data_IF_496571005694
#
_entry.id   IF_496571005694
#
_cell.length_a   1.000
_cell.length_b   1.000
_cell.length_c   1.000
_cell.angle_alpha   90.00
_cell.angle_beta   90.00
_cell.angle_gamma   90.00
#
_symmetry.space_group_name_H-M   'P 1'
#
loop_
_entity.id
_entity.type
_entity.pdbx_description
1 polymer ?
#
# COMPACT_ATOMS: atom_id res chain seq x y z
N UNK A 1 -6.68 -10.52 -0.71
CA UNK A 1 -5.28 -9.98 -0.54
C UNK A 1 -4.94 -8.84 0.32
N UNK A 2 -5.19 -8.48 1.16
CA UNK A 2 -6.01 -7.25 1.75
C UNK A 2 -4.04 -6.71 2.07
N UNK A 3 -3.28 -7.35 2.00
CA UNK A 3 -1.69 -6.92 2.15
C UNK A 3 -0.93 -6.76 0.74
N UNK A 4 -1.38 -6.20 -0.40
CA UNK A 4 -0.77 -6.59 -1.29
C UNK A 4 0.22 -5.36 -1.71
N UNK A 5 -0.38 -4.04 -0.80
CA UNK A 5 0.62 -2.75 -0.93
C UNK A 5 0.92 -2.70 0.61
N UNK A 6 0.62 -2.71 1.62
CA UNK A 6 0.99 -2.92 2.90
C UNK A 6 2.54 -2.88 3.20
N UNK A 7 2.53 -4.53 2.98
CA UNK A 7 3.86 -4.99 3.00
C UNK A 7 4.30 -6.57 2.19
N UNK A 8 5.45 -6.45 2.04
CA UNK A 8 5.76 -8.26 1.47
C UNK A 8 6.09 -8.69 3.06
N UNK A 9 5.23 -9.35 3.46
CA UNK A 9 5.21 -10.14 4.83
C UNK A 9 5.95 -11.63 4.80
N UNK A 10 6.10 -11.39 3.44
CA UNK A 10 6.49 -12.96 2.72
C UNK A 10 8.60 -13.40 3.31
N UNK A 11 8.85 -13.70 4.54
CA UNK A 11 10.24 -13.86 4.32
C UNK A 11 10.87 -14.49 3.25
N UNK A 12 11.69 -14.20 2.20
CA UNK A 12 12.93 -14.58 1.30
C UNK A 12 13.09 -16.17 1.18
N UNK A 13 13.39 -16.26 2.59
CA UNK A 13 13.45 -18.12 2.88
C UNK A 13 13.06 -18.50 2.28
N UNK A 14 11.38 -18.33 3.13
CA UNK A 14 10.10 -19.58 3.05
C UNK A 14 9.38 -19.57 1.95
N UNK A 15 10.40 -18.63 0.45
CA UNK A 15 9.46 -18.85 -0.71
C UNK A 15 9.69 -20.67 -1.55
N UNK A 16 8.57 -20.51 -1.69
CA UNK A 16 8.51 -22.18 -2.89
C UNK A 16 8.07 -21.53 -4.16
N UNK A 17 8.26 -21.61 -5.00
CA UNK A 17 7.95 -21.28 -6.45
C UNK A 17 8.49 -22.28 -7.51
N UNK A 18 7.37 -22.39 -8.63
CA UNK A 18 8.03 -22.99 -9.91
C UNK A 18 8.97 -21.93 -10.46
N UNK A 19 9.99 -22.79 -11.37
CA UNK A 19 11.10 -22.36 -11.78
C UNK A 19 10.62 -21.11 -12.59
N UNK A 20 9.29 -21.60 -13.75
CA UNK A 20 9.10 -20.66 -14.77
C UNK A 20 8.66 -19.60 -14.42
N UNK A 21 7.98 -19.22 -13.39
CA UNK A 21 7.63 -17.75 -12.69
C UNK A 21 8.81 -17.39 -11.98
N UNK A 22 9.92 -17.74 -11.90
CA UNK A 22 11.25 -16.91 -11.33
C UNK A 22 11.72 -16.65 -12.80
N UNK A 23 11.81 -17.36 -14.03
CA UNK A 23 12.20 -17.14 -15.29
C UNK A 23 11.52 -15.76 -15.91
N UNK A 24 10.18 -15.74 -15.62
CA UNK A 24 9.67 -14.76 -16.07
C UNK A 24 9.54 -13.61 -15.35
N UNK A 25 9.38 -13.37 -14.42
CA UNK A 25 9.52 -12.25 -12.83
C UNK A 25 10.98 -11.82 -13.20
N UNK A 26 11.78 -12.35 -14.11
CA UNK A 26 13.24 -12.34 -14.09
C UNK A 26 13.92 -12.15 -12.44
N UNK A 27 15.68 -11.57 -12.53
CA UNK A 27 16.35 -12.30 -11.27
C UNK A 27 15.97 -11.24 -10.57
N UNK A 28 16.29 -11.41 -9.09
CA UNK A 28 16.38 -10.60 -7.90
C UNK A 28 17.15 -9.50 -8.69
N UNK A 29 17.05 -8.39 -8.04
CA UNK A 29 18.12 -7.15 -8.48
C UNK A 29 19.00 -7.16 -7.43
N UNK A 30 20.09 -6.91 -8.05
CA UNK A 30 22.11 -7.29 -7.17
C UNK A 30 22.50 -5.85 -6.79
N UNK A 31 21.57 -4.34 -6.52
CA UNK A 31 22.01 -3.62 -6.55
C UNK A 31 22.65 -3.44 -5.01
N UNK A 32 22.98 -4.53 -3.89
CA UNK A 32 23.01 -4.98 -2.73
C UNK A 32 22.54 -4.51 -1.75
N UNK A 33 23.22 -3.55 -0.52
CA UNK A 33 22.38 -2.97 0.40
C UNK A 33 21.75 -1.69 0.39
N UNK A 34 20.70 -1.75 0.93
CA UNK A 34 19.58 -1.02 0.86
C UNK A 34 18.18 -0.81 -0.66
N UNK A 35 19.00 -2.04 -0.94
CA UNK A 35 17.36 -2.46 -2.12
C UNK A 35 16.66 -3.91 -1.65
N UNK A 36 15.52 -3.41 -1.66
CA UNK A 36 14.42 -4.59 -1.23
C UNK A 36 14.05 -4.87 -2.18
N UNK A 37 15.23 -6.55 -3.00
CA UNK A 37 14.69 -7.23 -3.98
C UNK A 37 13.79 -8.20 -3.96
N UNK A 38 13.43 -8.24 -2.97
CA UNK A 38 12.51 -9.87 -2.63
C UNK A 38 11.17 -8.66 -2.76
N UNK A 39 10.84 -7.52 -1.96
CA UNK A 39 9.66 -6.91 -3.05
C UNK A 39 9.46 -6.13 -3.97
N UNK A 40 10.59 -6.25 -5.13
CA UNK A 40 10.84 -5.50 -6.09
C UNK A 40 10.15 -7.30 -6.84
N UNK A 41 10.65 -8.56 -6.69
CA UNK A 41 10.54 -9.53 -7.07
C UNK A 41 8.92 -10.14 -6.87
N UNK A 42 8.33 -9.77 -5.48
CA UNK A 42 6.97 -9.90 -5.34
C UNK A 42 6.01 -9.24 -6.18
N UNK A 43 6.05 -8.05 -6.57
CA UNK A 43 5.30 -6.97 -7.26
C UNK A 43 5.30 -7.57 -8.55
N UNK A 44 6.31 -8.04 -9.46
CA UNK A 44 6.46 -8.46 -10.44
C UNK A 44 5.74 -9.60 -10.46
N UNK A 45 5.82 -10.69 -9.92
CA UNK A 45 5.42 -11.89 -9.75
C UNK A 45 4.15 -11.66 -9.97
N UNK A 46 3.56 -10.55 -8.78
CA UNK A 46 2.03 -10.83 -8.98
C UNK A 46 1.03 -9.79 -10.18
N UNK A 47 2.53 -8.99 -10.66
CA UNK A 47 1.82 -8.26 -12.12
C UNK A 47 1.52 -9.30 -12.95
N UNK A 48 2.60 -10.33 -12.66
CA UNK A 48 2.03 -11.72 -14.18
C UNK A 48 1.26 -12.73 -13.55
N UNK A 49 0.52 -12.35 -12.31
CA UNK A 49 -0.44 -13.02 -12.00
C UNK A 49 -0.85 -14.80 -10.90
N UNK A 50 0.77 -14.38 -10.54
CA UNK A 50 1.13 -15.18 -9.70
C UNK A 50 0.00 -15.32 -8.30
N UNK A 51 0.12 -16.26 -7.39
CA UNK A 51 -1.08 -16.26 -6.93
C UNK A 51 -0.13 -16.97 -5.67
N UNK A 52 -0.58 -16.26 -4.19
CA UNK A 52 0.30 -16.55 -3.38
C UNK A 52 -0.43 -17.80 -2.21
N UNK A 53 0.15 -18.27 -1.99
CA UNK A 53 -0.71 -19.29 -0.89
C UNK A 53 0.21 -19.87 0.23
N UNK A 54 -0.39 -19.64 1.21
CA UNK A 54 -0.07 -19.51 2.46
C UNK A 54 0.35 -21.11 3.20
N UNK A 55 0.89 -21.91 3.74
CA UNK A 55 1.31 -22.63 4.70
C UNK A 55 0.91 -22.29 6.04
N UNK A 56 -0.30 -22.58 6.67
CA UNK A 56 -1.10 -22.13 7.79
C UNK A 56 -0.17 -22.83 9.06
N UNK A 57 1.13 -23.03 9.11
CA UNK A 57 2.11 -23.18 10.27
C UNK A 57 3.13 -22.49 10.39
N UNK A 58 3.92 -22.47 11.36
CA UNK A 58 5.19 -21.80 12.19
C UNK A 58 5.77 -22.82 11.34
N UNK A 59 6.46 -22.60 10.14
CA UNK A 59 7.54 -23.83 10.16
C UNK A 59 8.89 -22.92 9.78
N UNK A 60 9.18 -21.45 9.71
CA UNK A 60 10.60 -20.91 9.97
C UNK A 60 10.91 -20.39 11.12
N UNK A 61 11.85 -20.85 11.70
CA UNK A 61 12.59 -19.25 12.79
C UNK A 61 13.22 -18.58 12.23
N UNK A 62 12.82 -17.31 12.56
CA UNK A 62 13.29 -16.06 11.56
C UNK A 62 14.27 -15.34 12.65
N UNK A 63 16.14 -15.71 12.29
CA UNK A 63 16.57 -14.95 13.43
C UNK A 63 17.18 -13.18 13.27
N UNK A 64 16.74 -12.68 13.77
CA UNK A 64 17.40 -11.18 13.69
C UNK A 64 18.68 -10.73 14.20
N UNK A 65 19.35 -9.98 13.56
CA UNK A 65 20.57 -9.68 14.20
C UNK A 65 21.41 -8.91 13.34
N UNK A 66 21.94 -7.54 14.49
CA UNK A 66 22.49 -6.24 14.02
C UNK A 66 23.03 -6.01 12.42
N UNK A 67 23.51 -6.96 12.06
CA UNK A 67 24.17 -7.21 10.78
C UNK A 67 23.17 -7.45 9.55
N UNK A 68 21.86 -8.07 10.08
CA UNK A 68 20.95 -8.34 9.04
C UNK A 68 20.62 -6.93 7.98
N UNK A 69 20.64 -7.70 6.75
CA UNK A 69 20.77 -6.83 5.10
C UNK A 69 19.82 -6.10 5.20
N UNK A 70 18.40 -6.62 5.44
CA UNK A 70 17.49 -6.05 6.22
C UNK A 70 17.08 -4.93 6.56
N UNK A 71 17.86 -4.35 7.63
CA UNK A 71 17.92 -3.32 8.37
C UNK A 71 19.06 -1.99 7.60
N UNK A 72 19.07 -2.56 6.38
CA UNK A 72 19.58 -1.69 5.19
C UNK A 72 18.92 -0.73 4.68
N UNK A 73 17.27 -1.21 4.16
CA UNK A 73 16.74 -0.95 4.14
C UNK A 73 15.86 0.11 4.34
N UNK A 74 15.53 1.51 3.91
CA UNK A 74 14.75 2.59 4.61
C UNK A 74 13.77 2.65 4.21
N UNK A 75 12.63 2.80 5.24
CA UNK A 75 10.90 3.00 4.95
C UNK A 75 10.60 3.90 3.65
N UNK A 76 11.32 4.98 3.60
CA UNK A 76 11.02 5.69 2.17
C UNK A 76 11.26 5.07 0.99
N UNK A 77 12.40 4.37 0.74
CA UNK A 77 12.65 3.16 -0.24
C UNK A 77 11.95 2.02 -0.39
N UNK A 78 11.18 1.24 0.87
CA UNK A 78 10.11 0.62 0.67
C UNK A 78 8.50 1.13 0.23
N UNK A 79 8.36 2.32 0.63
CA UNK A 79 7.65 2.97 0.42
C UNK A 79 7.12 3.57 -0.66
N UNK A 80 8.08 3.79 -1.54
CA UNK A 80 8.42 3.96 -3.20
C UNK A 80 8.20 3.17 -4.08
N UNK A 81 8.58 2.28 -3.44
CA UNK A 81 8.33 0.80 -4.43
C UNK A 81 6.84 0.20 -4.14
N UNK A 82 6.30 0.57 -3.29
CA UNK A 82 4.82 0.27 -2.81
C UNK A 82 3.71 1.25 -3.58
N UNK A 83 4.39 2.27 -3.91
CA UNK A 83 3.42 3.54 -4.53
C UNK A 83 3.74 3.20 -5.95
N UNK A 84 4.84 3.26 -6.45
CA UNK A 84 4.48 2.52 -7.69
C UNK A 84 3.94 1.32 -8.11
N UNK A 85 3.80 0.35 -6.76
CA UNK A 85 3.21 -0.98 -7.32
C UNK A 85 2.04 -0.70 -7.74
N UNK A 86 1.40 0.27 -6.90
CA UNK A 86 -0.37 0.85 -6.72
C UNK A 86 -0.60 1.52 -7.85
N UNK A 87 -0.02 2.41 -8.64
CA UNK A 87 -0.19 3.18 -9.23
C UNK A 87 0.15 2.04 -10.92
N UNK A 88 1.10 1.31 -11.09
CA UNK A 88 1.02 0.50 -12.07
C UNK A 88 -0.37 -0.61 -12.36
N UNK A 89 -0.64 -0.87 -11.10
CA UNK A 89 -1.75 -2.16 -10.75
C UNK A 89 -3.01 -1.95 -10.72
N UNK A 90 -3.43 -0.83 -10.58
CA UNK A 90 -4.38 -0.07 -10.09
C UNK A 90 -4.52 1.38 -10.75
N UNK A 91 -4.05 2.44 -9.78
CA UNK A 91 -4.41 3.45 -10.34
C UNK A 91 -4.37 4.10 -11.78
N UNK A 92 -3.16 3.51 -12.26
CA UNK A 92 -3.37 3.92 -14.21
C UNK A 92 -4.23 3.93 -14.72
N UNK A 93 -4.79 2.78 -14.55
CA UNK A 93 -7.05 2.15 -14.78
C UNK A 93 -7.79 3.12 -14.73
N UNK A 94 -7.61 3.42 -13.38
CA UNK A 94 -8.72 4.40 -13.26
C UNK A 94 -8.97 5.75 -12.88
N UNK A 95 -9.69 6.39 -13.48
CA UNK A 95 -10.08 7.92 -13.35
C UNK A 95 -9.94 8.57 -12.52
N UNK A 96 -10.61 8.26 -11.27
CA UNK A 96 -10.08 9.21 -10.42
C UNK A 96 -10.30 7.81 -8.96
N UNK A 97 -9.98 8.60 -8.08
CA UNK A 97 -9.98 7.66 -6.43
C UNK A 97 -9.65 8.92 -5.54
N UNK A 98 -10.34 8.59 -4.32
CA UNK A 98 -10.11 9.06 -3.17
C UNK A 98 -9.11 8.20 -1.85
N UNK A 99 -9.21 8.55 -1.06
CA UNK A 99 -7.76 8.17 -0.02
C UNK A 99 -8.40 8.37 1.19
N UNK A 100 -8.53 7.15 1.77
CA UNK A 100 -8.69 6.96 3.48
C UNK A 100 -7.75 6.83 4.43
N UNK A 101 -7.93 8.48 5.14
CA UNK A 101 -6.79 8.82 6.47
C UNK A 101 -6.16 10.30 5.65
N UNK A 102 -6.18 11.46 6.55
CA UNK A 102 -5.72 12.45 6.04
C UNK A 102 -4.40 13.02 7.16
N UNK A 103 -4.17 11.82 7.99
CA UNK A 103 -2.92 12.20 8.99
C UNK A 103 -1.39 11.94 7.91
N UNK A 104 -0.86 11.58 8.70
CA UNK A 104 1.10 11.50 8.56
C UNK A 104 0.77 10.45 7.02
N UNK A 105 0.29 8.82 7.29
CA UNK A 105 0.31 8.23 6.11
C UNK A 105 -0.38 8.49 5.16
N UNK A 106 -1.37 8.99 4.86
CA UNK A 106 -2.46 9.81 3.60
C UNK A 106 -1.81 11.25 3.34
N UNK A 107 -1.33 11.99 3.55
CA UNK A 107 -0.61 13.00 3.48
C UNK A 107 0.60 12.56 2.81
N UNK A 108 1.63 11.54 3.24
CA UNK A 108 2.62 11.08 2.60
C UNK A 108 2.78 10.51 1.45
N UNK A 109 1.97 9.19 1.73
CA UNK A 109 1.19 8.71 0.14
C UNK A 109 0.87 9.52 -0.93
N UNK A 110 0.38 10.34 -0.52
CA UNK A 110 -0.03 11.67 -1.95
C UNK A 110 0.97 12.57 -2.37
N UNK A 111 1.68 12.79 -1.41
CA UNK A 111 3.02 13.79 -2.20
C UNK A 111 4.13 12.53 -2.63
N UNK A 112 3.96 11.59 -2.27
CA UNK A 112 4.40 9.90 -3.56
C UNK A 112 4.02 9.88 -4.47
N UNK A 113 2.78 10.27 -4.66
CA UNK A 113 2.23 10.04 -6.12
C UNK A 113 2.72 10.74 -7.33
N UNK A 114 2.92 9.91 -8.05
CA UNK A 114 3.66 10.82 -9.75
C UNK A 114 1.84 12.01 -9.73
N UNK A 115 2.70 13.22 -10.89
CA UNK A 115 1.93 14.09 -10.80
C UNK A 115 0.59 13.54 -11.43
N UNK A 116 0.55 12.79 -12.84
CA UNK A 116 -0.55 12.00 -13.09
C UNK A 116 -1.80 11.36 -12.26
N UNK A 117 -1.08 10.77 -11.22
CA UNK A 117 -1.80 9.86 -10.34
C UNK A 117 -2.08 10.67 -9.54
N UNK A 118 -1.92 12.00 -8.90
CA UNK A 118 -1.88 13.24 -7.59
C UNK A 118 -3.32 13.61 -8.17
N UNK A 119 -3.25 13.83 -9.75
CA UNK A 119 -4.12 14.99 -10.20
C UNK A 119 -5.25 14.19 -10.38
N UNK A 120 -5.46 12.59 -10.05
CA UNK A 120 -6.48 11.85 -10.06
C UNK A 120 -6.90 11.75 -8.28
N UNK A 121 -6.60 12.47 -7.27
CA UNK A 121 -6.93 12.43 -6.30
C UNK A 121 -8.22 13.44 -6.15
N UNK A 122 -9.49 12.66 -5.95
CA UNK A 122 -10.23 13.54 -5.56
C UNK A 122 -10.91 14.19 -4.21
N UNK A 123 -10.19 13.56 -2.74
CA UNK A 123 -10.65 13.89 -1.35
C UNK A 123 -10.17 13.21 -0.89
N UNK A 124 -9.89 13.53 0.84
CA UNK A 124 -8.92 13.16 1.50
C UNK A 124 -10.43 12.54 2.41
N UNK A 125 -10.81 11.27 3.38
CA UNK A 125 -11.92 11.12 4.29
C UNK A 125 -10.90 10.56 5.37
N UNK A 126 -11.57 11.38 6.45
CA UNK A 126 -11.01 11.00 7.71
C UNK A 126 -12.41 10.97 9.01
N UNK A 127 -12.04 10.65 10.11
CA UNK A 127 -13.18 10.63 11.00
C UNK A 127 -12.89 12.14 12.12
N UNK A 128 -11.13 12.29 12.14
CA UNK A 128 -10.98 13.44 13.37
C UNK A 128 -11.76 14.77 13.06
N UNK A 129 -12.38 15.41 14.37
CA UNK A 129 -13.07 16.10 13.89
C UNK A 129 -11.82 18.00 13.62
N UNK A 130 -10.96 18.04 14.20
CA UNK A 130 -10.06 18.75 13.95
C UNK A 130 -9.67 18.93 12.46
N UNK A 131 -8.99 17.70 11.78
CA UNK A 131 -9.01 17.59 10.25
C UNK A 131 -10.13 18.09 9.38
N UNK A 132 -11.71 17.75 9.66
CA UNK A 132 -12.59 17.91 9.10
C UNK A 132 -12.92 19.23 9.52
N UNK A 133 -12.63 19.68 9.97
CA UNK A 133 -12.83 21.12 10.16
C UNK A 133 -11.89 22.55 9.60
N UNK A 134 -10.58 21.74 9.56
CA UNK A 134 -9.55 22.45 7.89
C UNK A 134 -10.06 22.36 7.34
N UNK A 135 -11.12 21.28 6.58
CA UNK A 135 -11.97 21.37 5.23
C UNK A 135 -11.22 20.71 4.20
N UNK A 136 -10.13 21.34 3.94
CA UNK A 136 -8.47 21.24 3.03
C UNK A 136 -7.36 20.69 3.07
N UNK A 137 -6.77 19.82 2.99
CA UNK A 137 -5.33 19.47 2.89
C UNK A 137 -4.85 20.65 1.83
N UNK A 138 -3.76 21.67 2.29
CA UNK A 138 -2.99 22.77 1.80
C UNK A 138 -1.64 22.72 2.06
N UNK A 139 -0.59 22.60 0.96
CA UNK A 139 0.95 22.66 1.03
C UNK A 139 1.27 23.04 0.04
N UNK A 140 2.34 24.04 0.39
CA UNK A 140 3.10 24.38 -0.95
C UNK A 140 3.84 23.58 -1.95
N UNK A 141 3.31 23.50 -3.32
CA UNK A 141 3.79 22.61 -4.46
C UNK A 141 2.78 21.51 -4.91
N UNK A 142 1.46 21.94 -3.99
CA UNK A 142 0.87 20.58 -4.03
C UNK A 142 -0.92 21.08 -4.17
N UNK A 143 -1.60 20.40 -5.24
CA UNK A 143 -2.76 20.95 -5.37
C UNK A 143 -3.68 20.79 -3.79
N UNK A 144 -4.46 21.70 -3.56
CA UNK A 144 -5.77 21.86 -2.38
C UNK A 144 -6.44 20.64 -3.06
N UNK A 145 -6.42 19.71 -1.70
CA UNK A 145 -7.31 18.53 -1.79
C UNK A 145 -8.53 18.82 -0.48
N UNK A 146 -9.74 18.42 -0.89
CA UNK A 146 -10.71 18.46 0.55
C UNK A 146 -10.53 17.82 1.36
N UNK A 147 -10.85 17.67 2.55
CA UNK A 147 -10.81 16.88 3.53
C UNK A 147 -12.51 16.50 4.02
N UNK A 148 -13.15 15.32 3.87
CA UNK A 148 -14.80 15.12 4.35
C UNK A 148 -14.25 13.70 5.66
N UNK A 149 -16.22 13.62 5.74
CA UNK A 149 -15.84 12.57 6.69
C UNK A 149 -16.03 11.25 6.14
N UNK A 150 -15.61 10.06 6.16
CA UNK A 150 -15.34 9.15 5.24
C UNK A 150 -15.74 8.82 4.42
N UNK A 151 -17.67 8.91 5.40
CA UNK A 151 -18.59 8.16 4.19
C UNK A 151 -18.90 8.73 3.26
N UNK A 152 -18.34 10.14 3.05
CA UNK A 152 -18.68 11.07 1.90
C UNK A 152 -17.51 10.34 0.77
N UNK A 153 -16.34 9.59 1.51
CA UNK A 153 -15.79 9.39 0.16
C UNK A 153 -16.73 8.30 -0.92
N UNK A 154 -15.68 8.45 -2.38
CA UNK A 154 -16.70 8.04 -3.27
C UNK A 154 -15.35 6.59 -3.51
N UNK A 155 -15.43 5.45 -3.87
CA UNK A 155 -14.70 4.49 -4.35
C UNK A 155 -14.48 4.58 -6.08
N UNK A 156 -13.49 4.21 -6.36
CA UNK A 156 -12.07 3.17 -5.34
C UNK A 156 -11.38 3.98 -4.21
N UNK A 157 -11.39 3.50 -3.16
CA UNK A 157 -10.58 4.17 -2.19
C UNK A 157 -9.41 3.66 -1.93
N UNK A 158 -8.20 4.44 -1.77
CA UNK A 158 -7.10 3.76 -1.25
C UNK A 158 -7.12 4.46 0.38
N UNK A 159 -6.94 2.75 1.11
CA UNK A 159 -6.62 3.21 2.40
C UNK A 159 -5.06 3.24 3.54
N UNK A 160 -4.94 4.33 3.96
CA UNK A 160 -3.66 5.01 4.27
C UNK A 160 -4.13 4.66 6.05
N UNK A 161 -4.89 4.04 6.67
CA UNK A 161 -5.37 3.78 8.11
C UNK A 161 -4.97 2.99 8.60
N UNK A 162 -4.39 2.19 9.19
CA UNK A 162 -3.69 0.81 9.82
C UNK A 162 -5.25 0.68 10.29
N UNK A 163 -5.26 -1.04 9.96
CA UNK A 163 -6.02 -1.89 10.47
C UNK A 163 -6.11 -2.22 12.01
N UNK A 164 -6.99 -2.64 12.79
CA UNK A 164 -6.82 -3.27 14.15
C UNK A 164 -6.69 -1.92 15.29
N UNK A 165 -6.44 -0.83 14.81
CA UNK A 165 -6.11 0.63 15.63
C UNK A 165 -7.46 1.10 15.95
N UNK A 166 -8.31 0.75 15.59
CA UNK A 166 -9.89 1.65 15.83
C UNK A 166 -10.73 0.30 16.55
N UNK A 167 -9.90 -0.11 17.29
CA UNK A 167 -11.39 -1.37 18.01
C UNK A 167 -12.23 -1.79 16.92
N UNK A 168 -12.59 -2.08 15.73
CA UNK A 168 -13.26 -2.64 15.04
C UNK A 168 -14.02 -1.61 13.91
N UNK A 169 -14.10 -0.10 14.78
CA UNK A 169 -14.79 0.69 13.87
C UNK A 169 -14.63 1.07 12.51
N UNK A 170 -13.37 0.90 11.85
CA UNK A 170 -12.65 0.78 10.73
C UNK A 170 -13.20 -0.54 9.91
N UNK A 171 -13.68 -1.51 10.30
CA UNK A 171 -14.01 -3.14 10.12
C UNK A 171 -15.42 -2.79 9.50
N UNK A 172 -16.01 -2.54 10.36
CA UNK A 172 -17.72 -1.84 10.51
C UNK A 172 -18.07 -1.06 9.55
N UNK A 173 -17.26 0.33 9.46
CA UNK A 173 -18.08 1.20 8.44
C UNK A 173 -17.08 0.60 7.29
N UNK A 174 -16.29 -0.48 6.52
CA UNK A 174 -15.87 -0.90 5.60
C UNK A 174 -17.29 -1.78 5.52
N UNK A 175 -17.57 -2.48 5.94
CA UNK A 175 -18.36 -3.38 6.40
C UNK A 175 -20.01 -3.00 5.61
N UNK A 176 -20.77 -1.53 6.41
CA UNK A 176 -21.81 -0.77 6.38
C UNK A 176 -21.78 -0.37 4.77
N UNK A 177 -20.74 -0.17 4.29
CA UNK A 177 -20.74 0.65 2.82
C UNK A 177 -20.41 -0.72 1.80
N UNK A 178 -20.66 -1.66 1.96
CA UNK A 178 -19.99 -3.09 1.37
C UNK A 178 -18.99 -2.75 0.03
N UNK A 179 -17.75 -2.31 0.88
CA UNK A 179 -16.42 -1.15 0.34
C UNK A 179 -16.15 -3.42 -0.12
N UNK A 180 -15.43 -3.85 -1.49
CA UNK A 180 -14.98 -4.89 -1.74
C UNK A 180 -13.57 -4.59 -1.91
N UNK A 181 -12.61 -4.99 -1.33
CA UNK A 181 -11.26 -5.22 -1.21
C UNK A 181 -10.60 -5.52 -2.80
N UNK A 182 -10.14 -4.69 -3.17
CA UNK A 182 -9.50 -4.93 -4.79
C UNK A 182 -10.23 -4.58 -6.20
N UNK A 183 -11.42 -3.86 -5.58
CA UNK A 183 -12.42 -3.33 -6.67
C UNK A 183 -12.66 -2.03 -6.56
N UNK A 184 -13.13 -1.58 -4.87
CA UNK A 184 -13.35 -0.48 -4.13
C UNK A 184 -12.62 -0.05 -3.06
N UNK A 185 -11.52 -0.78 -2.64
CA UNK A 185 -10.52 -0.57 -1.58
C UNK A 185 -9.56 -1.04 -1.93
N UNK A 186 -8.31 -0.07 -1.79
CA UNK A 186 -6.88 -0.90 -1.73
C UNK A 186 -6.21 -0.60 -0.51
N UNK A 187 -5.71 -1.52 0.35
CA UNK A 187 -4.54 -1.35 1.36
C UNK A 187 -3.38 -0.73 1.41
N UNK A 188 -3.06 0.18 1.80
CA UNK A 188 -1.72 0.76 1.54
C UNK A 188 -1.05 0.98 2.67
N UNK A 189 -1.55 0.93 4.22
CA UNK A 189 -1.03 1.11 5.55
C UNK A 189 -1.67 0.48 6.20
#
# INVERSE_FOLDING_TARGET
MSQRFVECTLAKPCWFMWRQLFDLAGPFDEGGRGVPEDLMFYYRAIELGARLCKVPRPLTVYRYHAHATSLSVTEQTIMTHRVRALERQVLDSIPAFSIWGAGKTGKRFYKMLSDAARGKVTMFGDVKATLLKEGFFRERGYPAVPIVHFSQLAAPIVMCVKRGLSGGELEEHIAQRRLQEGVDLFYFA
#
